data_IF_595305842027
#
_entry.id   IF_595305842027
#
_cell.length_a   1.000
_cell.length_b   1.000
_cell.length_c   1.000
_cell.angle_alpha   90.00
_cell.angle_beta   90.00
_cell.angle_gamma   90.00
#
_symmetry.space_group_name_H-M   'P 1'
#
loop_
_entity.id
_entity.type
_entity.pdbx_description
1 polymer ?
#
# COMPACT_ATOMS: atom_id res chain seq x y z
N UNK A 1 26.19 7.04 -44.57
CA UNK A 1 25.57 7.45 -43.93
C UNK A 1 24.12 6.81 -43.74
N UNK A 2 24.28 6.17 -42.64
CA UNK A 2 23.44 4.99 -42.19
C UNK A 2 23.76 5.55 -40.45
N UNK A 3 22.31 6.30 -40.10
CA UNK A 3 22.68 6.78 -38.64
C UNK A 3 21.60 5.98 -38.27
N UNK A 4 22.32 5.23 -37.36
CA UNK A 4 21.52 4.20 -35.87
C UNK A 4 21.34 5.09 -34.90
N UNK A 5 20.01 5.26 -34.79
CA UNK A 5 19.21 5.61 -33.59
C UNK A 5 18.99 4.78 -32.66
N UNK A 6 19.76 4.95 -31.60
CA UNK A 6 19.46 4.11 -30.15
C UNK A 6 18.98 4.37 -29.57
N UNK A 7 17.58 4.21 -29.51
CA UNK A 7 16.86 4.33 -28.22
C UNK A 7 17.46 3.60 -26.73
N UNK A 8 17.72 4.09 -25.80
CA UNK A 8 18.07 3.75 -24.48
C UNK A 8 16.74 3.99 -23.66
N UNK A 9 16.05 2.63 -23.51
CA UNK A 9 14.84 2.26 -22.94
C UNK A 9 15.11 2.63 -21.48
N UNK A 10 14.63 3.43 -20.93
CA UNK A 10 14.24 4.26 -19.39
C UNK A 10 13.99 3.22 -18.41
N UNK A 11 14.55 2.47 -17.71
CA UNK A 11 13.87 1.31 -16.60
C UNK A 11 13.27 2.46 -15.80
N UNK A 12 12.34 1.33 -15.16
CA UNK A 12 11.52 2.48 -13.81
C UNK A 12 12.12 2.89 -12.47
N UNK A 13 12.34 4.04 -12.84
CA UNK A 13 13.39 4.67 -11.79
C UNK A 13 12.33 4.08 -10.36
N UNK A 14 12.99 3.09 -9.83
CA UNK A 14 13.02 2.76 -7.87
C UNK A 14 13.56 4.35 -7.48
N UNK A 15 12.53 4.81 -6.83
CA UNK A 15 12.51 6.37 -6.11
C UNK A 15 12.56 5.98 -4.54
N UNK A 16 14.38 6.23 -4.42
CA UNK A 16 14.92 5.74 -3.06
C UNK A 16 14.61 7.17 -2.49
N UNK A 17 13.01 6.61 -1.78
CA UNK A 17 12.57 7.98 -0.86
C UNK A 17 13.73 8.33 0.14
N UNK A 18 14.56 9.34 -0.25
CA UNK A 18 15.83 9.81 0.85
C UNK A 18 14.52 11.22 1.64
N UNK A 19 14.15 10.86 3.25
CA UNK A 19 13.98 11.99 4.11
C UNK A 19 15.12 12.77 4.22
N UNK A 20 15.21 14.32 4.80
CA UNK A 20 15.87 15.07 4.56
C UNK A 20 17.23 14.93 5.60
N UNK A 21 18.12 13.71 5.31
CA UNK A 21 19.56 13.37 5.57
C UNK A 21 20.24 13.45 4.69
N UNK A 22 21.68 14.11 4.14
CA UNK A 22 22.37 14.39 3.48
C UNK A 22 23.03 12.86 2.57
N UNK A 23 22.51 13.64 1.19
CA UNK A 23 22.75 12.12 -0.04
C UNK A 23 23.55 11.59 0.44
N UNK A 24 23.14 10.23 0.26
CA UNK A 24 24.09 9.11 0.42
C UNK A 24 25.13 8.62 -0.38
N UNK A 25 26.01 8.64 -0.37
CA UNK A 25 26.94 8.39 -1.18
C UNK A 25 26.89 7.18 -2.16
N UNK A 26 26.71 7.25 -3.18
CA UNK A 26 26.38 6.22 -4.44
C UNK A 26 28.34 5.28 -4.84
N UNK A 27 28.75 6.15 -4.38
CA UNK A 27 30.73 5.55 -5.11
C UNK A 27 31.03 5.05 -3.46
N UNK A 28 30.58 4.50 -2.73
CA UNK A 28 30.79 4.33 -1.41
C UNK A 28 29.53 3.76 0.26
N UNK A 29 28.84 2.99 -0.32
CA UNK A 29 28.07 3.32 0.06
C UNK A 29 28.58 2.12 2.03
N UNK A 30 27.61 2.38 2.90
CA UNK A 30 27.74 2.36 4.09
C UNK A 30 27.03 1.20 4.93
N UNK A 31 27.50 0.18 5.46
CA UNK A 31 26.18 -0.41 6.13
C UNK A 31 25.10 0.51 7.47
N UNK A 32 25.12 1.48 7.81
CA UNK A 32 24.91 2.44 8.34
C UNK A 32 23.91 3.25 7.39
N UNK A 33 23.88 3.26 6.23
CA UNK A 33 22.92 4.10 5.61
C UNK A 33 21.92 3.06 5.05
N UNK A 34 21.77 2.30 5.21
CA UNK A 34 20.96 0.91 5.59
C UNK A 34 19.75 1.44 5.91
N UNK A 35 19.81 2.12 6.97
CA UNK A 35 19.41 2.80 8.24
C UNK A 35 18.34 3.75 7.60
N UNK A 36 18.99 4.46 6.39
CA UNK A 36 18.66 6.02 5.84
C UNK A 36 17.35 5.26 4.64
N UNK A 37 17.59 4.14 4.16
CA UNK A 37 16.92 3.61 2.91
C UNK A 37 15.50 2.90 3.54
N UNK A 38 14.34 2.77 2.31
CA UNK A 38 13.12 2.66 2.21
C UNK A 38 13.48 1.34 1.15
N UNK A 39 12.73 0.43 1.36
CA UNK A 39 12.41 -0.81 0.16
C UNK A 39 11.05 -0.51 0.11
N UNK A 40 11.02 -0.22 -0.97
CA UNK A 40 9.36 -0.01 -1.92
C UNK A 40 8.90 -1.23 -2.34
N UNK A 41 7.38 -0.97 -2.19
CA UNK A 41 6.61 -2.42 -2.62
C UNK A 41 5.19 -1.64 -3.21
N UNK A 42 4.70 -2.18 -4.09
CA UNK A 42 3.69 -1.96 -5.24
C UNK A 42 2.28 -2.92 -4.04
N UNK A 43 1.19 -2.23 -3.44
CA UNK A 43 0.44 -2.83 -2.91
C UNK A 43 -0.66 -3.58 -4.06
N UNK A 44 -1.10 -4.89 -3.81
CA UNK A 44 -1.55 -5.29 -4.97
C UNK A 44 -2.89 -6.16 -3.83
N UNK A 45 -4.10 -6.24 -4.58
CA UNK A 45 -4.92 -7.16 -3.85
C UNK A 45 -4.26 -8.95 -3.76
N UNK A 46 -4.01 -9.69 -2.55
CA UNK A 46 -3.91 -11.41 -3.02
C UNK A 46 -5.12 -11.76 -3.87
N UNK A 47 -4.34 -12.74 -4.51
CA UNK A 47 -5.04 -13.63 -5.38
C UNK A 47 -6.77 -14.25 -4.87
N UNK A 48 -6.17 -14.60 -3.28
CA UNK A 48 -7.83 -15.03 -2.41
C UNK A 48 -8.63 -13.97 -2.13
N UNK A 49 -8.38 -12.73 -1.77
CA UNK A 49 -9.48 -11.46 -1.80
C UNK A 49 -9.48 -10.80 -3.07
N UNK A 50 -8.86 -11.88 -4.40
CA UNK A 50 -10.04 -10.80 -5.26
C UNK A 50 -11.39 -11.40 -5.56
N UNK A 51 -12.07 -10.32 -5.39
CA UNK A 51 -13.49 -10.18 -4.76
C UNK A 51 -13.98 -11.38 -6.24
N UNK A 52 -14.83 -12.01 -5.53
CA UNK A 52 -15.92 -13.02 -6.69
C UNK A 52 -16.77 -12.44 -7.46
N UNK A 53 -16.58 -10.79 -8.05
CA UNK A 53 -17.74 -10.25 -8.29
C UNK A 53 -18.20 -10.14 -10.14
N UNK A 54 -17.02 -11.51 -10.53
CA UNK A 54 -17.63 -11.95 -11.52
C UNK A 54 -17.99 -13.36 -11.75
N UNK A 55 -19.28 -13.23 -11.39
CA UNK A 55 -20.29 -14.18 -11.37
C UNK A 55 -21.43 -14.00 -11.72
N UNK A 56 -22.04 -12.87 -12.19
CA UNK A 56 -23.34 -12.43 -12.30
C UNK A 56 -23.37 -11.02 -13.15
N UNK A 57 -23.24 -11.20 -14.43
CA UNK A 57 -23.15 -10.57 -16.10
C UNK A 57 -24.01 -11.56 -16.70
N UNK A 58 -25.11 -10.86 -17.02
CA UNK A 58 -26.13 -11.68 -17.42
C UNK A 58 -25.31 -11.23 -19.08
N UNK A 59 -25.27 -12.39 -20.06
CA UNK A 59 -25.02 -12.56 -20.97
C UNK A 59 -25.42 -11.37 -22.40
N UNK A 60 -25.24 -10.02 -22.60
CA UNK A 60 -25.62 -9.37 -23.37
C UNK A 60 -24.54 -8.42 -23.63
N UNK A 61 -24.04 -8.76 -25.01
CA UNK A 61 -22.60 -7.40 -25.87
C UNK A 61 -21.54 -7.65 -25.22
N UNK A 62 -20.80 -8.53 -25.92
CA UNK A 62 -19.58 -8.74 -26.09
C UNK A 62 -18.91 -7.15 -26.70
N UNK A 63 -18.44 -6.37 -25.76
CA UNK A 63 -17.27 -5.34 -25.89
C UNK A 63 -16.01 -6.43 -25.91
N UNK A 64 -14.68 -5.73 -26.22
CA UNK A 64 -13.60 -6.37 -26.10
C UNK A 64 -12.81 -5.42 -24.67
N UNK A 65 -13.15 -6.25 -23.76
CA UNK A 65 -12.66 -5.74 -22.30
C UNK A 65 -11.31 -5.28 -22.51
N UNK A 66 -10.51 -3.83 -22.73
CA UNK A 66 -9.87 -3.28 -22.50
C UNK A 66 -9.37 -3.51 -20.90
N UNK A 67 -10.02 -4.03 -20.17
CA UNK A 67 -9.67 -4.02 -18.64
C UNK A 67 -8.36 -5.12 -18.56
N UNK A 68 -7.43 -3.87 -18.55
CA UNK A 68 -5.90 -4.53 -17.93
C UNK A 68 -6.91 -4.88 -16.63
N UNK A 69 -5.96 -6.03 -15.85
CA UNK A 69 -7.04 -6.86 -14.61
C UNK A 69 -6.57 -5.38 -13.41
N UNK A 70 -6.84 -4.82 -13.29
CA UNK A 70 -6.88 -3.22 -12.13
C UNK A 70 -6.28 -4.21 -10.96
N UNK A 71 -5.75 -4.66 -10.23
CA UNK A 71 -5.13 -5.23 -9.10
C UNK A 71 -4.68 -4.62 -8.21
N UNK A 72 -4.75 -3.28 -8.30
CA UNK A 72 -4.61 -2.05 -7.19
C UNK A 72 -5.32 -1.90 -6.28
N UNK A 73 -4.56 -1.91 -5.26
CA UNK A 73 -5.12 -2.53 -3.81
C UNK A 73 -5.97 -1.12 -3.16
N UNK A 74 -6.94 -0.72 -2.75
CA UNK A 74 -8.09 0.36 -2.72
C UNK A 74 -8.78 -0.56 -1.43
N UNK A 75 -9.55 0.68 -0.74
CA UNK A 75 -10.19 0.70 0.70
C UNK A 75 -10.69 2.26 0.66
N UNK A 76 -12.28 1.95 0.63
CA UNK A 76 -13.30 2.70 0.87
C UNK A 76 -13.40 3.61 2.18
N UNK A 77 -13.43 4.99 2.60
CA UNK A 77 -13.27 5.66 3.73
C UNK A 77 -14.78 6.69 4.31
N UNK A 78 -15.37 6.19 4.64
CA UNK A 78 -17.09 7.01 4.95
C UNK A 78 -16.38 7.32 6.30
N UNK A 79 -17.13 9.17 6.08
CA UNK A 79 -16.69 10.00 7.51
C UNK A 79 -18.22 10.60 7.71
N UNK A 80 -19.19 10.27 8.40
CA UNK A 80 -19.92 10.74 8.87
C UNK A 80 -20.04 12.38 9.28
N UNK A 81 -21.24 12.85 9.48
CA UNK A 81 -21.58 14.55 9.48
C UNK A 81 -20.53 14.50 11.34
N UNK A 82 -19.49 15.38 11.13
CA UNK A 82 -18.78 15.98 12.12
C UNK A 82 -17.64 14.97 12.76
N UNK A 83 -17.73 13.53 11.44
CA UNK A 83 -16.56 12.91 12.39
C UNK A 83 -15.40 13.47 11.15
N UNK A 84 -14.36 13.41 12.06
CA UNK A 84 -12.85 14.30 11.76
C UNK A 84 -11.88 13.35 11.15
N UNK A 85 -11.83 12.01 11.42
CA UNK A 85 -11.27 11.05 11.23
C UNK A 85 -11.27 9.75 11.17
N UNK A 86 -10.76 8.97 10.18
CA UNK A 86 -10.99 7.29 10.23
C UNK A 86 -10.17 6.38 10.87
N UNK A 87 -9.59 5.29 11.41
CA UNK A 87 -9.11 4.45 11.82
C UNK A 87 -8.44 3.54 11.36
N UNK A 88 -7.80 3.50 10.49
CA UNK A 88 -7.10 1.97 9.84
C UNK A 88 -5.80 1.01 10.52
N UNK A 89 -6.69 0.34 10.62
CA UNK A 89 -5.45 -1.10 11.54
C UNK A 89 -4.70 -1.38 10.50
N UNK A 90 -3.17 -1.86 10.92
CA UNK A 90 -2.18 -2.02 9.38
C UNK A 90 -1.43 -3.05 10.69
N UNK A 91 -1.18 -4.53 9.57
CA UNK A 91 -1.03 -5.25 10.09
C UNK A 91 -0.10 -6.02 9.20
N UNK A 92 1.66 -5.60 8.99
CA UNK A 92 2.74 -5.97 7.98
C UNK A 92 3.33 -6.74 8.33
N UNK A 93 3.26 -8.22 7.73
CA UNK A 93 4.34 -9.23 7.98
C UNK A 93 5.25 -9.34 6.53
N UNK A 94 6.03 -10.31 7.18
CA UNK A 94 6.86 -10.87 5.61
C UNK A 94 6.45 -12.38 5.90
N UNK A 95 5.71 -13.25 4.70
CA UNK A 95 5.75 -14.17 4.84
C UNK A 95 6.23 -14.89 3.60
N UNK A 96 6.60 -16.43 4.32
CA UNK A 96 7.15 -17.19 2.92
C UNK A 96 6.43 -18.28 2.69
N UNK A 97 6.00 -18.25 1.46
CA UNK A 97 4.87 -19.36 1.55
C UNK A 97 5.32 -20.82 0.78
N UNK A 98 5.00 -21.85 1.77
CA UNK A 98 5.02 -22.96 1.10
C UNK A 98 5.10 -23.81 0.00
N UNK A 99 4.82 -24.96 0.02
CA UNK A 99 4.95 -25.60 -1.37
C UNK A 99 3.33 -26.02 -1.54
N UNK A 100 2.38 -25.87 -1.07
CA UNK A 100 0.44 -26.20 -0.78
C UNK A 100 0.19 -24.75 -0.56
N UNK A 101 -0.40 -24.27 -1.14
CA UNK A 101 -1.42 -22.87 -0.99
C UNK A 101 -1.97 -22.94 0.03
N UNK A 102 -2.27 -21.65 0.66
CA UNK A 102 -2.44 -21.18 1.70
C UNK A 102 -1.82 -21.81 3.21
N UNK A 103 -0.36 -22.60 3.08
CA UNK A 103 0.52 -21.98 3.98
C UNK A 103 1.76 -22.06 3.93
N UNK A 104 1.84 -21.28 4.89
CA UNK A 104 3.44 -20.47 5.41
C UNK A 104 4.33 -21.66 5.84
N UNK A 105 5.48 -21.15 5.50
CA UNK A 105 7.08 -21.56 5.83
C UNK A 105 7.46 -20.98 7.19
N UNK A 106 7.27 -19.38 7.22
CA UNK A 106 7.44 -18.66 8.50
C UNK A 106 6.64 -17.54 7.83
N UNK A 107 6.56 -16.91 9.18
CA UNK A 107 5.23 -15.36 9.16
C UNK A 107 6.38 -14.49 10.16
N UNK A 108 7.28 -13.41 10.02
CA UNK A 108 7.15 -12.43 10.86
C UNK A 108 6.77 -11.16 10.43
N UNK A 109 6.05 -10.60 11.77
CA UNK A 109 5.67 -9.43 11.63
C UNK A 109 6.74 -8.40 11.73
N UNK A 110 6.60 -7.12 10.72
CA UNK A 110 7.11 -6.34 10.78
C UNK A 110 6.72 -4.99 11.44
N UNK A 111 5.31 -4.67 11.50
CA UNK A 111 4.56 -4.10 12.42
C UNK A 111 3.17 -4.17 12.30
N UNK A 112 2.87 -3.71 13.78
CA UNK A 112 1.75 -3.45 13.85
C UNK A 112 0.99 -2.30 14.38
N UNK A 113 0.08 -1.39 13.83
CA UNK A 113 -0.05 0.07 13.77
C UNK A 113 -1.44 0.33 13.67
N UNK A 114 -1.86 1.78 14.33
CA UNK A 114 -3.11 2.09 13.80
C UNK A 114 -2.40 3.77 13.30
N UNK A 115 -3.24 3.92 12.33
CA UNK A 115 -3.14 5.00 11.45
C UNK A 115 -4.55 6.07 11.12
N UNK A 116 -4.20 7.20 12.11
CA UNK A 116 -5.66 8.04 11.51
C UNK A 116 -5.56 8.88 10.34
N UNK A 117 -6.33 8.50 9.53
CA UNK A 117 -6.98 9.40 8.28
C UNK A 117 -7.71 10.62 8.46
N UNK A 118 -7.48 11.46 8.21
CA UNK A 118 -7.94 12.55 8.85
C UNK A 118 -8.73 13.27 8.11
N UNK A 119 -10.35 14.10 7.89
CA UNK A 119 -11.02 14.29 6.84
C UNK A 119 -10.46 15.36 5.72
N UNK A 120 -10.05 16.67 6.76
CA UNK A 120 -8.58 17.66 6.67
C UNK A 120 -7.67 16.73 5.39
N UNK A 121 -6.54 15.74 5.75
CA UNK A 121 -5.60 15.65 4.87
C UNK A 121 -6.54 14.87 3.75
N UNK A 122 -7.56 14.08 4.08
CA UNK A 122 -8.44 13.41 2.68
C UNK A 122 -8.68 14.13 1.70
N UNK A 123 -9.63 15.51 2.54
CA UNK A 123 -9.96 16.80 1.17
C UNK A 123 -8.43 17.50 0.62
N UNK A 124 -7.67 17.32 1.35
CA UNK A 124 -6.32 18.22 0.97
C UNK A 124 -5.72 17.46 -0.38
N UNK A 125 -5.58 16.40 0.17
CA UNK A 125 -4.70 15.07 -1.11
C UNK A 125 -5.73 14.89 -2.30
N UNK A 126 -7.05 14.78 -1.92
CA UNK A 126 -7.71 14.41 -3.03
C UNK A 126 -7.88 15.74 -4.20
N UNK A 127 -7.43 17.28 -2.99
CA UNK A 127 -7.37 18.17 -4.42
C UNK A 127 -6.23 18.22 -5.33
N UNK A 128 -5.33 18.01 -4.39
CA UNK A 128 -3.84 17.64 -4.95
C UNK A 128 -3.10 16.78 -6.15
N UNK A 129 -4.62 16.58 -7.10
CA UNK A 129 -4.38 15.48 -8.24
C UNK A 129 -3.64 15.50 -9.15
N UNK A 130 -2.46 16.49 -9.29
CA UNK A 130 -1.36 17.26 -9.69
C UNK A 130 -0.02 16.32 -9.36
N UNK A 131 0.09 14.80 -9.88
CA UNK A 131 1.30 14.03 -9.77
C UNK A 131 2.46 14.50 -9.49
N UNK A 132 2.96 15.75 -9.82
CA UNK A 132 4.30 16.67 -10.29
C UNK A 132 5.22 16.95 -8.71
N UNK A 133 4.23 16.56 -7.79
CA UNK A 133 4.72 17.56 -6.78
C UNK A 133 4.87 16.51 -5.26
N UNK A 134 3.73 15.47 -5.49
CA UNK A 134 3.25 15.23 -4.22
C UNK A 134 3.91 13.81 -3.68
N UNK A 135 5.55 14.19 -3.39
CA UNK A 135 6.45 13.17 -3.05
C UNK A 135 6.74 12.36 -1.62
N UNK A 136 6.16 13.47 -0.97
CA UNK A 136 6.03 12.91 0.95
C UNK A 136 4.78 13.05 1.65
N UNK A 137 4.32 14.25 1.07
CA UNK A 137 2.49 14.48 1.32
C UNK A 137 1.43 13.41 1.89
N UNK A 138 1.48 12.44 0.96
CA UNK A 138 0.93 11.79 0.65
C UNK A 138 0.85 10.15 1.76
N UNK A 139 2.30 10.11 2.42
CA UNK A 139 2.50 9.02 3.35
C UNK A 139 1.79 9.09 4.85
N UNK A 140 1.23 8.09 4.92
CA UNK A 140 0.49 7.87 6.21
C UNK A 140 1.80 7.07 6.92
N UNK A 141 2.41 7.24 7.91
CA UNK A 141 3.28 6.32 8.76
C UNK A 141 2.84 5.73 9.82
N UNK A 142 3.10 4.23 10.05
CA UNK A 142 2.55 3.18 10.47
C UNK A 142 2.66 3.49 12.06
N UNK A 143 4.30 3.70 12.37
CA UNK A 143 4.81 3.58 13.28
C UNK A 143 5.91 4.98 13.51
N UNK A 144 6.24 5.29 15.10
CA UNK A 144 6.63 6.87 15.30
C UNK A 144 8.09 6.74 14.82
N UNK A 145 8.61 5.70 14.58
CA UNK A 145 10.47 6.05 13.81
C UNK A 145 10.34 6.03 12.36
N UNK A 146 8.67 6.07 11.94
CA UNK A 146 8.71 6.08 10.33
C UNK A 146 9.63 4.94 9.57
N UNK A 147 9.64 3.92 10.38
CA UNK A 147 9.57 2.70 9.62
C UNK A 147 9.38 2.02 8.45
N UNK A 148 7.77 2.15 8.71
CA UNK A 148 6.51 1.88 8.09
C UNK A 148 5.64 2.78 7.32
N UNK A 149 5.93 3.03 5.94
CA UNK A 149 4.74 4.04 5.62
C UNK A 149 3.81 3.51 4.84
N UNK A 150 3.02 4.16 4.17
CA UNK A 150 2.34 3.92 3.23
C UNK A 150 1.86 4.89 2.12
N UNK A 151 1.89 5.12 0.97
CA UNK A 151 1.39 6.39 0.55
C UNK A 151 0.55 5.92 -0.55
N UNK A 152 -0.65 7.29 -0.44
CA UNK A 152 -1.91 7.23 -0.89
C UNK A 152 -2.39 7.74 -2.14
N UNK A 153 -2.68 7.52 -2.80
CA UNK A 153 -3.91 8.38 -3.51
C UNK A 153 -5.06 8.33 -3.52
N UNK A 154 -6.03 9.77 -3.17
CA UNK A 154 -6.88 9.78 -2.62
C UNK A 154 -8.28 10.27 -3.72
N UNK A 155 -9.18 9.79 -4.08
CA UNK A 155 -9.71 10.14 -5.14
C UNK A 155 -11.40 10.45 -3.87
N UNK A 156 -12.48 11.40 -4.40
CA UNK A 156 -13.53 12.16 -3.83
C UNK A 156 -14.48 10.76 -4.14
N UNK A 157 -14.91 10.19 -3.64
CA UNK A 157 -15.86 9.42 -4.60
C UNK A 157 -17.53 9.85 -4.18
N UNK A 158 -18.68 9.53 -5.01
CA UNK A 158 -19.83 9.84 -5.11
C UNK A 158 -20.79 8.65 -3.32
N UNK A 159 -21.52 9.08 -3.04
CA UNK A 159 -21.77 8.29 -1.98
C UNK A 159 -23.60 8.58 -2.20
N UNK A 160 -24.46 7.85 -1.90
CA UNK A 160 -25.72 8.02 -1.49
C UNK A 160 -26.14 8.35 0.06
N UNK A 161 -25.16 8.81 0.78
CA UNK A 161 -25.29 9.38 1.77
C UNK A 161 -25.07 10.90 1.95
N UNK A 162 -24.16 11.01 0.67
CA UNK A 162 -23.37 12.66 0.49
C UNK A 162 -24.72 13.58 0.27
N UNK A 163 -24.88 14.71 1.47
CA UNK A 163 -26.21 15.27 1.54
C UNK A 163 -26.38 16.54 0.43
N UNK A 164 -27.34 16.45 -0.15
CA UNK A 164 -28.12 17.50 -0.96
C UNK A 164 -27.57 19.21 -0.90
N UNK A 165 -27.86 19.62 0.19
CA UNK A 165 -27.78 21.12 0.87
C UNK A 165 -26.70 20.33 2.31
N UNK A 166 -25.79 21.32 2.51
CA UNK A 166 -25.05 21.76 3.72
C UNK A 166 -24.41 23.25 4.11
N UNK A 167 -24.78 23.82 4.96
CA UNK A 167 -24.67 24.83 5.57
C UNK A 167 -22.95 24.93 5.48
N UNK A 168 -22.70 26.64 5.90
CA UNK A 168 -21.18 26.76 5.75
C UNK A 168 -20.31 26.06 6.52
N UNK A 169 -20.86 25.86 7.40
CA UNK A 169 -20.26 25.65 8.27
C UNK A 169 -20.57 24.14 9.50
N UNK A 170 -21.30 23.08 8.03
CA UNK A 170 -21.31 21.99 8.51
C UNK A 170 -20.83 20.92 7.40
N UNK A 171 -19.96 19.99 8.39
CA UNK A 171 -18.87 18.88 7.99
C UNK A 171 -19.82 17.75 7.70
N UNK A 172 -20.08 17.92 6.23
CA UNK A 172 -21.40 17.02 5.61
C UNK A 172 -20.31 15.44 5.90
N UNK A 173 -21.11 14.50 5.60
CA UNK A 173 -20.88 12.76 5.16
C UNK A 173 -20.32 13.32 3.99
N UNK A 174 -19.01 12.29 3.97
CA UNK A 174 -18.03 12.45 2.98
C UNK A 174 -17.49 11.28 2.71
N UNK A 175 -17.10 10.72 1.36
CA UNK A 175 -16.56 9.68 0.73
C UNK A 175 -15.73 9.70 -0.12
N UNK A 176 -14.53 8.70 0.70
CA UNK A 176 -13.35 9.03 -0.51
C UNK A 176 -12.75 7.31 -0.27
N UNK A 177 -12.22 7.57 -1.67
CA UNK A 177 -11.30 6.07 -2.34
C UNK A 177 -10.14 6.19 -2.19
N UNK A 178 -9.49 5.36 -1.22
CA UNK A 178 -8.06 5.97 -0.91
C UNK A 178 -7.17 4.40 -1.97
N UNK A 179 -6.39 4.88 -2.68
CA UNK A 179 -5.63 3.74 -3.49
C UNK A 179 -4.09 3.89 -3.17
N UNK A 180 -3.84 2.46 -3.07
CA UNK A 180 -2.66 2.00 -2.28
C UNK A 180 -1.49 2.27 -3.16
N UNK A 181 -0.63 3.22 -3.15
CA UNK A 181 -0.03 3.20 -4.51
C UNK A 181 1.50 2.41 -4.17
N UNK A 182 2.22 2.65 -2.83
CA UNK A 182 3.57 1.78 -2.77
C UNK A 182 3.26 2.12 -0.97
N UNK A 183 3.97 0.76 -0.73
CA UNK A 183 4.26 0.43 0.79
C UNK A 183 6.05 0.83 1.09
N UNK A 184 6.04 1.58 2.13
CA UNK A 184 8.00 1.76 2.64
C UNK A 184 8.15 0.70 3.34
N UNK A 185 9.06 -0.05 3.32
CA UNK A 185 9.29 -0.38 5.04
C UNK A 185 11.32 0.29 4.83
N UNK A 186 11.82 0.33 6.07
CA UNK A 186 13.10 0.51 6.59
C UNK A 186 13.92 -0.19 5.91
N UNK A 187 14.70 -0.58 4.95
CA UNK A 187 16.09 -1.79 4.34
C UNK A 187 15.94 -2.52 5.54
N UNK A 188 16.58 -2.11 7.04
CA UNK A 188 17.01 -2.70 7.89
C UNK A 188 16.13 -3.80 8.53
N UNK A 189 14.53 -3.34 8.69
CA UNK A 189 13.91 -3.91 9.23
C UNK A 189 13.44 -5.25 7.96
N UNK A 190 13.21 -4.74 6.69
CA UNK A 190 13.39 -6.22 5.77
C UNK A 190 14.34 -7.21 6.28
N UNK A 191 15.54 -6.89 6.39
CA UNK A 191 17.08 -7.46 6.38
C UNK A 191 16.78 -8.55 7.70
N UNK A 192 16.51 -7.72 8.54
CA UNK A 192 15.77 -8.50 9.98
C UNK A 192 14.89 -9.18 10.18
N UNK A 193 13.81 -8.95 9.58
CA UNK A 193 13.22 -9.89 9.26
C UNK A 193 12.90 -11.26 8.70
N UNK A 194 13.58 -11.05 7.05
CA UNK A 194 14.39 -11.70 6.61
C UNK A 194 15.21 -12.67 7.06
N UNK A 195 16.24 -12.63 8.23
CA UNK A 195 16.98 -12.94 8.67
C UNK A 195 16.19 -13.92 10.14
N UNK A 196 15.16 -13.45 10.83
CA UNK A 196 14.46 -14.18 11.60
C UNK A 196 13.62 -15.33 10.48
N UNK A 197 13.14 -14.89 9.63
CA UNK A 197 12.48 -15.85 8.96
C UNK A 197 13.02 -16.88 8.74
N UNK A 198 14.50 -16.83 7.87
CA UNK A 198 15.16 -18.21 8.09
C UNK A 198 15.46 -19.30 9.81
N UNK A 199 15.75 -18.18 10.55
CA UNK A 199 15.81 -18.70 11.70
C UNK A 199 14.33 -19.76 11.88
N UNK A 200 13.12 -19.19 11.72
CA UNK A 200 11.42 -20.01 11.69
C UNK A 200 11.50 -20.76 11.02
N UNK A 201 11.89 -20.52 9.81
CA UNK A 201 11.85 -21.97 8.81
C UNK A 201 12.67 -23.15 9.16
N UNK A 202 14.03 -23.04 10.13
CA UNK A 202 14.59 -23.95 10.30
C UNK A 202 13.53 -24.61 11.77
N UNK A 203 13.41 -24.19 12.40
CA UNK A 203 12.77 -23.82 13.60
C UNK A 203 11.05 -24.55 13.38
N UNK A 204 10.66 -24.56 12.91
CA UNK A 204 9.10 -24.84 11.96
C UNK A 204 9.57 -26.26 11.14
N UNK A 205 10.21 -26.71 10.96
CA UNK A 205 10.80 -28.20 9.98
C UNK A 205 10.27 -28.98 11.37
N UNK A 206 8.49 -29.29 11.09
CA UNK A 206 8.15 -30.39 11.89
C UNK A 206 6.88 -29.75 12.70
N UNK A 207 6.27 -28.54 12.85
CA UNK A 207 5.45 -28.78 13.86
C UNK A 207 4.47 -27.33 13.98
N UNK A 208 4.34 -26.86 12.87
CA UNK A 208 3.19 -25.97 12.38
C UNK A 208 1.64 -26.17 11.91
N UNK A 209 0.54 -25.73 12.82
CA UNK A 209 -0.58 -26.31 12.83
C UNK A 209 -1.52 -24.54 12.14
N UNK A 210 -1.40 -24.38 10.80
CA UNK A 210 -2.70 -23.23 10.61
C UNK A 210 -3.96 -23.54 10.85
N UNK A 211 -5.52 -22.88 11.78
CA UNK A 211 -6.17 -23.15 11.95
C UNK A 211 -6.63 -21.94 10.80
N UNK A 212 -7.64 -22.46 9.63
CA UNK A 212 -8.51 -20.92 8.57
C UNK A 212 -9.79 -21.03 9.42
N UNK A 213 -10.07 -19.77 9.63
CA UNK A 213 -11.71 -19.31 10.18
C UNK A 213 -12.25 -19.75 9.00
N UNK A 214 -13.38 -20.15 8.85
CA UNK A 214 -14.35 -20.26 7.83
C UNK A 214 -15.45 -18.91 8.32
N UNK A 215 -15.68 -18.11 7.50
CA UNK A 215 -16.59 -16.89 7.79
C UNK A 215 -17.77 -17.80 7.57
N UNK A 216 -19.06 -18.05 8.14
CA UNK A 216 -20.25 -18.57 8.42
C UNK A 216 -20.68 -16.84 7.37
#
# INVERSE_FOLDING_TARGET
>A
MTSHDSAIERLPSEGLVTQGDPPISEAEPQLSDLRRLYSSFRPVFAPENRTVRRGRRRPTEVQPSEDAEDDTATQDIDLDDGELFSQLCAAINLVKEGPRSGLFISHVNLVDGVVRVFRKWLAETASKQDLSQSGQENILWVDKNNDVGIRFSVALAPSETMPLISGPDDDPPVHYKLVYEELLVRVYKVVKALELSAVQEVGNSGKTLVIHGASM
#
